data_IF_712044665833
#
_entry.id   IF_712044665833
#
_cell.length_a   1.000
_cell.length_b   1.000
_cell.length_c   1.000
_cell.angle_alpha   90.00
_cell.angle_beta   90.00
_cell.angle_gamma   90.00
#
_symmetry.space_group_name_H-M   'P 1'
#
loop_
_entity.id
_entity.type
_entity.pdbx_description
1 polymer ?
#
# COMPACT_ATOMS: atom_id res chain seq x y z
N UNK A 1 24.54 1.60 12.84
CA UNK A 1 25.52 1.13 12.28
C UNK A 1 24.57 -0.06 10.82
N UNK A 2 24.27 0.15 9.79
CA UNK A 2 23.58 -0.55 9.02
C UNK A 2 24.64 -1.59 8.68
N UNK A 3 24.17 -2.79 9.06
CA UNK A 3 25.14 -4.18 8.07
C UNK A 3 25.31 -4.89 7.03
N UNK A 4 26.09 -4.44 6.02
CA UNK A 4 26.19 -4.93 5.07
C UNK A 4 26.17 -6.34 4.64
N UNK A 5 25.92 -7.38 5.32
CA UNK A 5 26.22 -8.53 5.48
C UNK A 5 24.85 -9.19 4.96
N UNK A 6 23.96 -8.91 4.93
CA UNK A 6 22.35 -9.29 4.27
C UNK A 6 22.22 -9.62 2.94
N UNK A 7 22.97 -9.67 2.08
CA UNK A 7 23.28 -9.68 1.19
C UNK A 7 22.76 -11.76 0.99
N UNK A 8 23.37 -12.01 1.59
CA UNK A 8 23.79 -13.55 1.55
C UNK A 8 22.69 -15.11 1.91
N UNK A 9 21.84 -14.13 2.26
CA UNK A 9 20.36 -15.04 2.60
C UNK A 9 19.01 -14.77 2.08
N UNK A 10 19.33 -14.64 0.86
CA UNK A 10 18.04 -14.26 -0.58
C UNK A 10 17.78 -15.80 -0.95
N UNK A 11 18.83 -16.85 -1.25
CA UNK A 11 18.47 -17.51 -2.04
C UNK A 11 17.62 -18.77 -1.50
N UNK A 12 17.56 -18.91 -0.38
CA UNK A 12 16.77 -19.97 -0.13
C UNK A 12 15.18 -19.42 0.63
N UNK A 13 14.99 -18.26 0.89
CA UNK A 13 13.50 -17.95 1.15
C UNK A 13 12.75 -17.55 -0.35
N UNK A 14 13.80 -17.17 -1.36
CA UNK A 14 12.57 -16.89 -2.52
C UNK A 14 12.11 -17.79 -2.84
N UNK A 15 12.19 -18.99 -3.35
CA UNK A 15 11.94 -19.82 -4.09
C UNK A 15 10.24 -20.11 -3.43
N UNK A 16 9.95 -19.86 -1.55
CA UNK A 16 8.86 -20.02 -1.18
C UNK A 16 8.17 -18.52 -1.02
N UNK A 17 8.33 -17.72 -1.76
CA UNK A 17 8.09 -16.31 -1.70
C UNK A 17 6.96 -16.37 -2.67
N UNK A 18 5.33 -15.95 -2.33
CA UNK A 18 4.62 -16.13 -3.32
C UNK A 18 3.90 -14.52 -3.40
N UNK A 19 5.04 -13.65 -3.43
CA UNK A 19 4.85 -12.03 -4.12
C UNK A 19 6.07 -11.83 -5.14
N UNK A 20 6.05 -10.83 -5.51
CA UNK A 20 7.02 -9.94 -6.48
C UNK A 20 8.11 -9.11 -5.88
N UNK A 21 9.13 -9.04 -6.37
CA UNK A 21 10.13 -7.82 -5.93
C UNK A 21 9.56 -7.02 -6.41
N UNK A 22 10.29 -5.77 -5.82
CA UNK A 22 9.69 -3.99 -5.64
C UNK A 22 9.91 -3.76 -7.48
N UNK A 23 10.64 -4.55 -8.24
CA UNK A 23 10.96 -4.48 -9.93
C UNK A 23 9.46 -4.45 -10.80
N UNK A 24 8.56 -5.49 -10.04
CA UNK A 24 7.40 -6.13 -10.58
C UNK A 24 6.42 -4.99 -10.49
N UNK A 25 6.88 -3.93 -9.29
CA UNK A 25 5.44 -3.42 -9.26
C UNK A 25 5.14 -1.88 -9.99
N UNK A 26 6.37 -1.23 -10.48
CA UNK A 26 5.72 -0.44 -11.54
C UNK A 26 4.99 -0.98 -13.09
N UNK A 27 5.20 -2.25 -13.47
CA UNK A 27 4.42 -2.59 -14.86
C UNK A 27 3.47 -2.90 -14.50
N UNK A 28 3.18 -3.92 -13.22
CA UNK A 28 1.83 -4.02 -12.38
C UNK A 28 0.84 -2.62 -12.46
N UNK A 29 1.49 -1.96 -11.69
CA UNK A 29 0.99 -0.68 -11.67
C UNK A 29 0.24 -0.03 -13.02
N UNK A 30 0.98 -0.13 -13.64
CA UNK A 30 0.69 0.31 -15.34
C UNK A 30 -0.14 -0.43 -16.14
N UNK A 31 -0.10 -2.01 -15.52
CA UNK A 31 -1.33 -2.42 -16.64
C UNK A 31 -2.74 -2.47 -15.70
N UNK A 32 -2.70 -1.58 -14.43
CA UNK A 32 -3.89 -1.29 -13.92
C UNK A 32 -4.56 -0.02 -14.38
N UNK A 33 -3.73 0.96 -15.10
CA UNK A 33 -3.89 1.94 -15.00
C UNK A 33 -5.30 2.92 -15.60
N UNK A 34 -6.17 1.92 -16.17
CA UNK A 34 -7.83 1.76 -16.39
C UNK A 34 -8.42 2.13 -14.87
N UNK A 35 -8.02 1.80 -13.69
CA UNK A 35 -8.48 2.04 -12.33
C UNK A 35 -7.90 2.59 -11.01
N UNK A 36 -8.62 3.13 -10.63
CA UNK A 36 -7.84 3.51 -8.90
C UNK A 36 -7.34 2.16 -8.42
N UNK A 37 -5.92 2.81 -7.79
CA UNK A 37 -5.46 2.07 -7.11
C UNK A 37 -4.64 2.29 -5.76
N UNK A 38 -4.55 1.61 -4.83
CA UNK A 38 -4.23 1.58 -3.43
C UNK A 38 -2.07 1.31 -3.81
N UNK A 39 -1.50 1.80 -2.82
CA UNK A 39 -0.16 1.40 -2.34
C UNK A 39 -0.26 1.68 -0.79
N UNK A 40 0.09 0.45 -0.20
CA UNK A 40 1.13 0.63 1.14
C UNK A 40 2.15 0.44 1.35
N UNK A 41 2.86 1.17 1.81
CA UNK A 41 4.34 1.17 2.10
C UNK A 41 4.49 0.69 3.49
N UNK A 42 4.27 -0.54 4.03
CA UNK A 42 4.45 -0.75 5.54
C UNK A 42 5.84 -1.93 5.98
N UNK A 43 5.94 -2.09 7.28
CA UNK A 43 6.74 -2.96 7.95
C UNK A 43 6.06 -4.17 7.95
N UNK A 44 6.52 -5.18 7.57
CA UNK A 44 5.61 -6.55 7.84
C UNK A 44 5.68 -6.52 9.87
N UNK A 45 6.70 -6.08 10.15
CA UNK A 45 7.01 -6.36 11.97
C UNK A 45 6.25 -5.11 12.64
N UNK A 46 6.43 -3.92 11.67
CA UNK A 46 5.95 -3.01 12.87
C UNK A 46 4.03 -2.64 12.78
N UNK A 47 4.11 -3.32 14.32
CA UNK A 47 2.36 -3.45 14.82
C UNK A 47 1.29 -2.41 14.39
N UNK A 48 1.76 -1.04 14.06
CA UNK A 48 0.37 -0.25 13.60
C UNK A 48 0.62 -0.07 12.22
N UNK A 49 1.90 -0.30 11.42
CA UNK A 49 1.96 -0.62 10.34
C UNK A 49 1.17 -1.80 9.32
N UNK A 50 0.76 -2.95 10.22
CA UNK A 50 0.42 -3.96 10.33
C UNK A 50 -1.05 -3.87 10.42
N UNK A 51 -1.73 -3.09 11.45
CA UNK A 51 -3.18 -2.81 11.83
C UNK A 51 -3.61 -2.19 10.72
N UNK A 52 -2.71 -0.71 10.40
CA UNK A 52 -3.01 0.31 9.33
C UNK A 52 -3.41 -1.01 8.13
N UNK A 53 -2.65 -1.42 7.39
CA UNK A 53 -2.42 -2.52 6.40
C UNK A 53 -4.31 -3.26 6.39
N UNK A 54 -4.16 -3.76 7.80
CA UNK A 54 -5.33 -4.78 7.57
C UNK A 54 -6.75 -4.39 7.49
N UNK A 55 -6.78 -3.23 8.33
CA UNK A 55 -7.88 -2.07 8.29
C UNK A 55 -8.05 -1.38 6.87
N UNK A 56 -7.08 -0.57 6.37
CA UNK A 56 -7.06 -0.64 5.25
C UNK A 56 -7.47 -1.16 4.16
N UNK A 57 -6.71 -2.80 4.05
CA UNK A 57 -7.18 -3.27 3.22
C UNK A 57 -8.86 -3.88 3.22
N UNK A 58 -9.08 -4.17 4.32
CA UNK A 58 -10.75 -4.41 4.45
C UNK A 58 -11.43 -3.38 4.29
N UNK A 59 -11.02 -2.43 4.39
CA UNK A 59 -12.12 -0.93 3.85
C UNK A 59 -11.96 -0.81 2.24
N UNK A 60 -11.06 -1.42 1.43
CA UNK A 60 -11.13 -1.28 0.31
C UNK A 60 -11.65 -2.64 -0.29
N UNK A 61 -11.36 -4.18 0.27
CA UNK A 61 -11.90 -5.00 -0.25
C UNK A 61 -13.57 -5.01 0.11
N UNK A 62 -13.73 -4.63 1.12
CA UNK A 62 -15.43 -5.03 1.93
C UNK A 62 -16.45 -4.02 0.38
N UNK A 63 -15.48 -3.22 -0.16
CA UNK A 63 -16.55 -2.11 -0.99
C UNK A 63 -17.18 -3.55 -2.47
N UNK A 64 -18.36 -2.93 -3.30
CA UNK A 64 -18.71 -4.02 -3.99
C UNK A 64 -17.64 -4.37 -5.06
N UNK A 65 -17.82 -5.75 -5.12
CA UNK A 65 -16.93 -6.21 -6.41
C UNK A 65 -17.03 -5.85 -7.41
N UNK A 66 -18.21 -5.10 -8.07
CA UNK A 66 -18.36 -4.15 -9.21
C UNK A 66 -17.17 -2.79 -9.11
N UNK A 67 -17.18 -2.32 -7.99
CA UNK A 67 -15.62 -1.50 -7.63
C UNK A 67 -14.44 -2.27 -7.90
N UNK A 68 -13.77 -1.74 -8.80
CA UNK A 68 -12.54 -2.24 -9.75
C UNK A 68 -11.62 -1.57 -9.13
N UNK A 69 -10.84 -1.85 -7.81
CA UNK A 69 -9.51 -1.02 -7.57
C UNK A 69 -8.51 -2.40 -7.45
N UNK A 70 -7.53 -1.78 -7.52
CA UNK A 70 -6.12 -2.52 -7.10
C UNK A 70 -5.33 -2.08 -6.22
N UNK A 71 -5.19 -2.88 -4.92
CA UNK A 71 -4.60 -2.93 -3.89
C UNK A 71 -3.19 -3.53 -4.17
N UNK A 72 -1.98 -2.72 -3.97
CA UNK A 72 -0.81 -3.29 -3.75
C UNK A 72 -0.04 -3.01 -2.03
N UNK A 73 0.18 -4.06 -1.92
CA UNK A 73 1.30 -3.70 -0.74
C UNK A 73 2.86 -3.96 -0.86
N UNK A 74 3.34 -3.00 -0.59
CA UNK A 74 4.89 -2.97 -1.03
C UNK A 74 5.75 -2.84 0.84
N UNK A 75 5.87 -4.22 1.09
CA UNK A 75 6.68 -4.52 2.12
C UNK A 75 8.06 -4.23 2.41
N UNK A 76 8.43 -3.51 3.32
CA UNK A 76 9.91 -2.41 3.14
C UNK A 76 10.80 -3.39 4.50
N UNK A 77 11.91 -3.72 4.38
CA UNK A 77 12.78 -4.63 5.77
C UNK A 77 13.55 -2.80 6.60
N UNK A 78 12.30 -2.06 6.70
CA UNK A 78 12.82 -0.75 7.43
C UNK A 78 13.28 -1.07 8.89
N UNK A 79 12.78 -2.28 9.65
CA UNK A 79 13.18 -2.93 11.00
C UNK A 79 14.09 -3.91 10.99
N UNK A 80 14.57 -4.30 12.43
CA UNK A 80 15.84 -5.26 12.08
C UNK A 80 15.02 -6.85 11.66
N UNK A 81 13.43 -6.97 12.13
CA UNK A 81 12.97 -8.56 12.00
C UNK A 81 12.12 -8.55 11.10
N UNK A 82 12.26 -7.27 9.85
CA UNK A 82 11.61 -7.43 9.17
C UNK A 82 12.76 -8.65 8.26
N UNK A 83 11.60 -9.40 7.58
CA UNK A 83 11.83 -10.88 6.53
C UNK A 83 10.64 -11.14 5.71
N UNK A 84 11.15 -11.78 4.86
CA UNK A 84 10.24 -12.82 3.94
C UNK A 84 9.29 -13.68 4.59
N UNK A 85 9.49 -14.26 5.58
CA UNK A 85 8.65 -15.03 6.28
C UNK A 85 8.04 -14.26 7.43
N UNK A 86 8.43 -12.85 7.91
CA UNK A 86 7.61 -12.17 8.75
C UNK A 86 6.55 -11.78 7.76
N UNK A 87 6.70 -11.31 6.53
CA UNK A 87 5.57 -11.02 5.59
C UNK A 87 4.56 -12.25 5.35
N UNK A 88 5.04 -13.29 4.73
CA UNK A 88 4.12 -14.56 5.04
C UNK A 88 2.87 -14.80 6.12
N UNK A 89 3.49 -14.64 7.40
CA UNK A 89 2.77 -14.30 8.86
C UNK A 89 1.77 -13.82 8.62
N UNK A 90 2.12 -12.11 7.74
CA UNK A 90 1.05 -10.81 8.26
C UNK A 90 0.18 -11.62 6.81
N UNK A 91 0.59 -12.15 5.67
CA UNK A 91 -0.63 -12.25 4.39
C UNK A 91 -1.47 -13.15 4.80
N UNK A 92 -1.05 -13.80 5.81
CA UNK A 92 -2.43 -15.52 6.65
C UNK A 92 -3.26 -15.08 7.16
N UNK A 93 -3.02 -13.27 7.64
CA UNK A 93 -4.19 -12.44 8.57
C UNK A 93 -4.87 -11.80 7.63
N UNK A 94 -4.64 -11.51 5.88
CA UNK A 94 -5.03 -10.43 5.25
C UNK A 94 -5.90 -11.41 4.44
N UNK A 95 -7.19 -10.75 3.52
CA UNK A 95 -8.13 -11.48 2.82
C UNK A 95 -7.03 -11.95 1.60
N UNK A 96 -7.35 -12.95 1.47
CA UNK A 96 -7.05 -13.52 -0.29
C UNK A 96 -8.23 -12.92 -0.90
N UNK A 97 -7.83 -11.98 -1.98
CA UNK A 97 -8.50 -11.30 -3.42
C UNK A 97 -7.57 -11.27 -4.35
N UNK A 98 -8.06 -11.54 -4.97
CA UNK A 98 -6.82 -11.44 -6.57
C UNK A 98 -6.92 -9.95 -7.19
N UNK A 99 -7.69 -8.83 -6.46
CA UNK A 99 -7.00 -7.60 -6.38
C UNK A 99 -6.07 -7.07 -5.76
N UNK A 100 -5.63 -8.16 -5.01
CA UNK A 100 -4.63 -7.78 -3.76
C UNK A 100 -2.90 -8.24 -4.30
N UNK A 101 -2.35 -7.64 -4.02
CA UNK A 101 -0.82 -7.98 -4.77
C UNK A 101 0.23 -7.11 -3.80
N UNK A 102 1.32 -8.09 -3.59
CA UNK A 102 2.17 -8.00 -2.79
C UNK A 102 3.79 -8.17 -3.31
N UNK A 103 4.51 -7.33 -3.00
CA UNK A 103 5.92 -6.68 -3.14
C UNK A 103 6.71 -6.61 -2.25
N UNK A 104 8.06 -7.02 -2.70
CA UNK A 104 9.46 -6.65 -1.61
C UNK A 104 9.97 -6.07 -2.34
N UNK A 105 10.56 -4.74 -1.25
CA UNK A 105 11.35 -3.73 -1.35
C UNK A 105 12.75 -3.61 -0.85
N UNK A 106 13.58 -5.10 -1.02
CA UNK A 106 14.79 -5.50 -0.72
C UNK A 106 15.76 -4.39 -0.03
N UNK A 107 15.81 -4.04 -1.22
CA UNK A 107 16.92 -2.36 -0.76
C UNK A 107 16.47 -0.88 -0.54
N UNK A 108 15.14 -0.99 -0.27
CA UNK A 108 14.62 0.12 -0.13
C UNK A 108 14.36 1.06 -1.22
N UNK A 109 14.47 0.73 -2.89
CA UNK A 109 14.61 1.52 -3.47
C UNK A 109 13.57 2.47 -4.17
N UNK A 110 12.45 1.64 -3.69
CA UNK A 110 11.01 2.33 -4.12
C UNK A 110 10.93 3.21 -2.81
N UNK A 111 10.82 2.65 -2.00
CA UNK A 111 10.61 3.58 -0.10
C UNK A 111 10.97 4.62 -0.92
N UNK A 112 12.58 4.82 -1.08
CA UNK A 112 13.56 6.13 -1.21
C UNK A 112 13.02 7.18 -2.48
N UNK A 113 12.53 6.37 -3.32
CA UNK A 113 11.79 7.20 -4.49
C UNK A 113 10.40 8.10 -3.93
N UNK A 114 9.43 7.10 -2.84
CA UNK A 114 8.51 7.65 -2.57
C UNK A 114 8.67 8.94 -1.56
N UNK A 115 9.99 9.15 -0.90
CA UNK A 115 10.81 9.73 0.26
C UNK A 115 10.79 11.06 -0.55
N UNK A 116 11.23 11.02 -2.07
CA UNK A 116 11.60 11.91 -2.53
C UNK A 116 10.27 12.57 -3.08
N UNK A 117 9.39 11.71 -3.65
CA UNK A 117 8.20 12.23 -4.57
C UNK A 117 7.22 12.90 -3.93
N UNK A 118 7.34 12.41 -2.51
CA UNK A 118 6.34 13.29 -1.65
C UNK A 118 7.25 14.50 -0.52
N UNK A 119 8.26 14.79 -0.72
CA UNK A 119 8.94 15.61 -0.36
C UNK A 119 8.89 15.32 1.00
N UNK A 120 8.76 14.38 1.64
CA UNK A 120 9.04 13.81 3.28
C UNK A 120 10.05 14.63 3.95
N UNK A 121 9.88 15.66 4.43
CA UNK A 121 11.00 16.21 5.77
C UNK A 121 12.22 16.08 5.82
N UNK A 122 13.16 16.62 5.93
CA UNK A 122 14.40 15.49 6.40
C UNK A 122 14.89 15.68 8.04
N UNK A 123 14.45 14.44 8.53
CA UNK A 123 14.73 14.69 10.13
C UNK A 123 16.47 13.92 10.15
N UNK A 124 17.17 14.41 10.88
CA UNK A 124 18.88 14.06 10.49
C UNK A 124 18.84 13.03 11.33
N UNK A 125 18.32 12.07 12.24
CA UNK A 125 18.17 10.98 12.59
C UNK A 125 17.01 9.95 12.18
N UNK A 126 16.86 9.83 11.15
CA UNK A 126 16.04 9.42 10.38
C UNK A 126 16.08 8.59 9.09
N UNK A 127 16.20 7.27 8.67
CA UNK A 127 16.45 7.49 7.03
C UNK A 127 15.43 7.91 6.20
N UNK A 128 15.87 8.02 5.35
CA UNK A 128 15.51 8.73 4.22
C UNK A 128 14.32 8.00 3.09
N UNK A 129 13.75 7.10 3.97
CA UNK A 129 12.46 6.10 3.33
C UNK A 129 11.54 6.52 3.60
N UNK A 130 10.48 6.57 3.14
CA UNK A 130 8.76 7.01 3.05
C UNK A 130 8.62 5.00 3.73
N UNK A 131 7.98 4.96 5.01
CA UNK A 131 6.80 3.79 5.76
C UNK A 131 5.95 4.52 6.01
N UNK A 132 5.10 3.02 6.59
CA UNK A 132 3.93 3.30 7.12
C UNK A 132 3.04 4.07 6.37
N UNK A 133 2.60 4.39 5.30
CA UNK A 133 2.21 4.94 4.10
C UNK A 133 1.10 4.34 3.45
N UNK A 134 -0.14 5.14 3.14
CA UNK A 134 -1.21 4.56 2.23
C UNK A 134 -1.50 5.96 1.59
N UNK A 135 -1.47 5.21 -0.07
CA UNK A 135 -1.18 5.95 -1.35
C UNK A 135 -2.30 5.30 -2.01
N UNK A 136 -3.36 6.49 -2.54
CA UNK A 136 -4.65 6.27 -3.39
C UNK A 136 -4.34 7.57 -4.78
N UNK A 137 -4.09 6.48 -6.05
CA UNK A 137 -4.30 6.93 -7.25
C UNK A 137 -5.48 6.89 -7.77
N UNK A 138 -5.45 7.41 -8.46
CA UNK A 138 -6.81 7.96 -9.73
C UNK A 138 -6.61 7.10 -10.56
N UNK A 139 -6.99 6.73 -11.27
CA UNK A 139 -7.17 6.09 -12.92
C UNK A 139 -6.64 6.95 -13.74
N UNK A 140 -5.76 6.41 -15.25
CA UNK A 140 -4.69 7.32 -15.49
C UNK A 140 -3.69 7.56 -14.90
N UNK A 141 -3.35 7.49 -13.83
CA UNK A 141 -2.26 7.59 -13.17
C UNK A 141 -0.96 6.68 -13.85
N UNK A 142 0.02 7.61 -14.27
CA UNK A 142 1.03 6.41 -14.87
C UNK A 142 2.48 6.33 -14.17
N UNK A 143 2.76 5.51 -13.99
CA UNK A 143 4.33 4.95 -13.33
C UNK A 143 5.53 5.12 -14.57
N UNK A 144 6.25 6.09 -14.76
CA UNK A 144 7.39 6.13 -15.54
C UNK A 144 8.96 5.97 -14.84
N UNK A 145 10.18 6.96 -14.64
CA UNK A 145 11.10 6.70 -13.98
C UNK A 145 10.98 6.95 -12.48
N UNK A 146 10.19 7.75 -11.64
CA UNK A 146 10.07 8.20 -10.61
C UNK A 146 7.86 7.43 -10.29
N UNK A 147 8.05 7.53 -9.20
CA UNK A 147 6.40 6.88 -9.06
C UNK A 147 5.60 8.14 -8.87
N UNK A 148 4.81 7.99 -9.56
CA UNK A 148 3.72 9.21 -10.17
C UNK A 148 3.32 9.78 -8.25
N UNK A 149 2.62 11.23 -8.25
CA UNK A 149 2.46 11.44 -7.44
C UNK A 149 0.89 11.30 -6.57
N UNK A 150 0.68 10.39 -5.67
CA UNK A 150 -1.38 9.95 -5.30
C UNK A 150 -1.93 11.61 -5.43
N UNK A 151 -3.22 10.91 -5.73
CA UNK A 151 -3.89 12.23 -5.71
C UNK A 151 -4.30 12.37 -4.00
N UNK A 152 -4.24 11.43 -3.27
CA UNK A 152 -4.16 11.64 -1.44
C UNK A 152 -3.51 10.10 -1.08
N UNK A 153 -2.74 10.49 0.35
CA UNK A 153 -2.25 9.89 0.78
C UNK A 153 -2.25 10.41 2.70
N UNK A 154 -1.91 9.34 3.18
CA UNK A 154 -2.46 8.96 4.79
C UNK A 154 -0.94 8.61 5.13
N UNK A 155 -1.08 8.38 6.80
CA UNK A 155 0.20 7.80 7.65
C UNK A 155 -0.40 7.94 9.08
N UNK A 156 0.46 6.90 9.41
CA UNK A 156 0.35 6.55 10.77
C UNK A 156 0.98 7.44 11.82
N UNK A 157 2.57 8.05 11.30
CA UNK A 157 3.14 8.53 12.08
C UNK A 157 2.78 10.01 11.86
N UNK A 158 4.05 10.01 12.70
CA UNK A 158 3.87 11.64 13.46
C UNK A 158 4.17 12.67 12.21
N UNK A 159 3.58 12.97 10.95
CA UNK A 159 4.04 13.70 10.04
C UNK A 159 2.88 15.37 10.42
N UNK A 160 3.61 16.16 10.44
CA UNK A 160 2.52 17.46 10.61
C UNK A 160 2.18 17.85 8.65
N UNK A 161 0.63 18.73 8.97
CA UNK A 161 -0.13 19.10 8.01
C UNK A 161 -0.29 17.14 6.83
N UNK A 162 -0.45 16.23 7.10
CA UNK A 162 -0.33 15.46 6.48
C UNK A 162 -1.90 14.45 6.73
N UNK A 163 -2.84 13.49 6.41
CA UNK A 163 -4.00 13.12 7.02
C UNK A 163 -3.58 12.32 7.62
N UNK A 164 -3.72 11.47 8.61
CA UNK A 164 -3.62 10.16 9.31
C UNK A 164 -4.45 9.36 8.57
N UNK A 165 -4.61 8.16 8.72
CA UNK A 165 -4.83 7.11 8.56
C UNK A 165 -6.49 7.39 9.25
N UNK A 166 -7.26 7.24 8.36
CA UNK A 166 -8.65 6.87 8.85
C UNK A 166 -9.83 6.08 8.04
N UNK A 167 -9.85 4.96 8.11
CA UNK A 167 -10.88 3.96 7.54
C UNK A 167 -12.04 4.69 7.08
N UNK A 168 -12.66 5.36 7.86
CA UNK A 168 -14.34 5.55 7.48
C UNK A 168 -13.80 7.53 6.13
N UNK A 169 -12.67 8.01 6.03
CA UNK A 169 -11.96 8.91 5.42
C UNK A 169 -11.71 8.17 4.06
N UNK A 170 -10.71 7.19 4.21
CA UNK A 170 -10.42 6.49 2.97
C UNK A 170 -11.38 5.64 2.25
N UNK A 171 -12.52 5.41 2.86
CA UNK A 171 -13.72 4.65 2.25
C UNK A 171 -14.52 5.76 1.57
N UNK A 172 -15.08 6.99 2.22
CA UNK A 172 -15.12 8.14 1.39
C UNK A 172 -15.04 8.78 0.00
N UNK A 173 -13.50 8.43 -0.21
CA UNK A 173 -12.51 8.71 -1.15
C UNK A 173 -12.53 7.84 -2.06
N UNK A 174 -12.91 6.15 -1.37
CA UNK A 174 -12.85 5.18 -3.01
C UNK A 174 -14.19 5.22 -3.41
N UNK A 175 -15.10 5.64 -2.66
CA UNK A 175 -16.60 5.82 -2.73
C UNK A 175 -16.54 6.56 -4.30
N UNK A 176 -16.09 8.18 -3.60
CA UNK A 176 -16.25 8.85 -4.46
C UNK A 176 -15.53 8.60 -6.49
N UNK A 177 -14.79 7.24 -6.33
CA UNK A 177 -14.07 6.90 -7.51
C UNK A 177 -14.71 5.83 -7.80
N UNK A 178 -15.92 4.96 -7.62
CA UNK A 178 -17.02 4.09 -7.91
C UNK A 178 -17.35 4.95 -9.10
N UNK A 179 -17.31 4.33 -10.36
CA UNK A 179 -18.51 5.05 -11.43
C UNK A 179 -19.56 4.55 -11.26
N UNK A 180 -20.42 5.25 -11.60
CA UNK A 180 -21.93 5.54 -11.12
C UNK A 180 -22.81 4.45 -11.72
N UNK A 181 -22.50 3.56 -12.79
CA UNK A 181 -22.68 2.68 -13.67
C UNK A 181 -22.50 1.36 -12.01
N UNK A 182 -21.66 1.22 -11.53
CA UNK A 182 -21.54 0.08 -10.53
C UNK A 182 -21.59 0.61 -9.08
N UNK A 183 -22.12 1.51 -8.46
CA UNK A 183 -22.86 2.43 -7.27
C UNK A 183 -24.28 1.62 -6.72
N UNK A 184 -24.43 1.06 -5.79
CA UNK A 184 -25.61 0.01 -5.67
C UNK A 184 -26.40 1.36 -5.61
N UNK A 185 -27.77 0.84 -6.16
CA UNK A 185 -29.05 0.94 -5.92
C UNK A 185 -29.00 1.66 -4.89
N UNK A 186 -29.38 3.00 -4.56
CA UNK A 186 -30.20 3.94 -2.83
C UNK A 186 -30.73 2.68 -2.53
N UNK A 187 -30.78 2.49 -1.75
CA UNK A 187 -31.79 1.30 -0.39
C UNK A 187 -32.67 2.30 -0.88
N UNK A 188 -34.23 1.76 -0.69
CA UNK A 188 -35.23 3.01 -0.68
C UNK A 188 -35.64 3.14 0.84
N UNK A 189 -35.69 4.81 0.49
CA UNK A 189 -35.80 5.22 1.80
C UNK A 189 -37.32 4.37 2.09
N UNK A 190 -37.16 3.81 3.49
CA UNK A 190 -38.11 3.37 4.14
C UNK A 190 -39.47 4.62 4.69
N UNK A 191 -40.39 5.36 3.83
CA UNK A 191 -41.05 6.14 4.20
C UNK A 191 -41.31 5.66 5.51
N UNK A 192 -41.36 6.10 6.72
CA UNK A 192 -42.27 6.24 7.99
C UNK A 192 -43.79 7.05 7.78
N UNK A 193 -44.48 6.15 7.45
CA UNK A 193 -46.01 6.42 8.16
C UNK A 193 -46.33 6.49 9.31
#
# INVERSE_FOLDING_TARGET
>A
MWDLRRREQLPQHAEMWRGHMASALPPCFNAAVALPRLLFLVSPTCEICVAGAMSAAHTVLSLPRAAVFRLYILWLPVLEADTLQAVERVRERLPEDNRLGHFWDHDLELSRAYYRVLQLGQHPRRPRVAWDLFLLYDAGSVWHEDPPVPALWMHQLFLEGVPRLDATVLRRHLEQRIPAEHALPEAPETGAR
#
